data_IF_337352041560
#
_entry.id   IF_337352041560
#
_cell.length_a   1.000
_cell.length_b   1.000
_cell.length_c   1.000
_cell.angle_alpha   90.00
_cell.angle_beta   90.00
_cell.angle_gamma   90.00
#
_symmetry.space_group_name_H-M   'P 1'
#
loop_
_entity.id
_entity.type
_entity.pdbx_description
1 polymer ?
#
# COMPACT_ATOMS: atom_id res chain seq x y z
N UNK A 1 10.26 10.11 21.08
CA UNK A 1 8.76 10.19 20.90
C UNK A 1 9.09 8.89 19.58
N UNK A 2 8.33 7.98 20.25
CA UNK A 2 8.24 7.08 19.16
C UNK A 2 7.38 5.39 19.91
N UNK A 3 6.31 5.73 19.95
CA UNK A 3 5.93 5.05 20.75
C UNK A 3 3.91 4.84 20.35
N UNK A 4 3.54 5.62 19.56
CA UNK A 4 2.21 5.63 19.35
C UNK A 4 1.48 5.20 18.45
N UNK A 5 2.53 4.98 17.03
CA UNK A 5 2.20 4.19 15.77
C UNK A 5 1.94 2.54 15.98
N UNK A 6 3.79 2.17 17.28
CA UNK A 6 3.57 0.93 17.33
C UNK A 6 2.61 -0.01 17.67
N UNK A 7 2.19 0.68 18.47
CA UNK A 7 0.64 0.10 19.27
C UNK A 7 -0.62 0.05 18.34
N UNK A 8 -0.74 0.34 17.13
CA UNK A 8 -1.75 0.75 15.93
C UNK A 8 -2.23 -0.50 15.39
N UNK A 9 -0.75 -1.06 15.23
CA UNK A 9 -0.30 -1.78 13.93
C UNK A 9 -0.58 -3.54 14.58
N UNK A 10 -0.48 -3.56 15.68
CA UNK A 10 -0.48 -5.06 16.41
C UNK A 10 -1.88 -5.14 17.12
N UNK A 11 -2.89 -4.22 16.78
CA UNK A 11 -4.02 -3.94 17.12
C UNK A 11 -5.13 -3.76 16.27
N UNK A 12 -4.74 -4.66 14.66
CA UNK A 12 -5.23 -3.83 13.41
C UNK A 12 -5.66 -5.42 13.39
N UNK A 13 -6.70 -6.59 12.84
CA UNK A 13 -7.12 -7.56 12.55
C UNK A 13 -6.58 -7.53 10.68
N UNK A 14 -6.83 -6.21 10.25
CA UNK A 14 -6.41 -6.05 8.74
C UNK A 14 -5.86 -5.00 8.37
N UNK A 15 -4.58 -5.35 7.38
CA UNK A 15 -3.54 -4.31 6.93
C UNK A 15 -3.43 -4.70 5.55
N UNK A 16 -3.03 -3.53 4.53
CA UNK A 16 -2.55 -3.64 3.46
C UNK A 16 -1.32 -2.73 3.70
N UNK A 17 -0.32 -3.32 3.42
CA UNK A 17 0.96 -2.67 3.20
C UNK A 17 1.66 -2.93 1.83
N UNK A 18 1.28 -1.68 1.54
CA UNK A 18 1.95 -1.25 -0.30
C UNK A 18 3.57 -1.20 -0.35
N UNK A 19 4.14 -0.65 -1.10
CA UNK A 19 5.95 -0.07 -1.83
C UNK A 19 5.66 0.63 -0.58
N UNK A 20 7.06 0.09 0.29
CA UNK A 20 8.17 1.20 1.14
C UNK A 20 8.88 1.78 0.74
N UNK A 21 9.64 2.56 1.23
CA UNK A 21 10.89 3.39 1.30
C UNK A 21 12.19 2.28 1.94
N UNK A 22 13.12 2.22 0.87
CA UNK A 22 14.40 1.18 1.28
C UNK A 22 14.42 1.34 2.98
N UNK A 23 15.02 2.78 3.49
CA UNK A 23 14.86 2.70 5.31
C UNK A 23 13.94 2.04 6.19
N UNK A 24 12.56 2.12 5.14
CA UNK A 24 11.35 1.77 6.84
C UNK A 24 11.20 -0.13 6.26
N UNK A 25 11.73 -0.44 5.10
CA UNK A 25 11.36 -2.30 4.66
C UNK A 25 12.57 -3.02 6.22
N UNK A 26 13.43 -2.47 6.43
CA UNK A 26 14.25 -3.33 7.70
C UNK A 26 13.38 -3.14 8.80
N UNK A 27 12.62 -1.91 9.17
CA UNK A 27 12.23 -1.59 10.25
C UNK A 27 11.05 -2.40 10.39
N UNK A 28 10.12 -2.49 8.99
CA UNK A 28 8.91 -3.16 9.10
C UNK A 28 9.01 -4.85 9.08
N UNK A 29 9.77 -5.09 8.24
CA UNK A 29 10.06 -6.52 8.35
C UNK A 29 10.25 -7.02 9.81
N UNK A 30 11.11 -6.58 10.55
CA UNK A 30 11.67 -7.17 11.87
C UNK A 30 10.12 -6.68 12.74
N UNK A 31 9.23 -5.93 12.76
CA UNK A 31 8.20 -5.50 13.55
C UNK A 31 7.24 -6.50 12.76
N UNK A 32 6.76 -6.83 12.04
CA UNK A 32 5.82 -7.33 11.19
C UNK A 32 5.82 -8.59 10.67
N UNK A 33 7.12 -9.96 10.85
CA UNK A 33 7.62 -11.08 11.48
C UNK A 33 7.45 -11.14 9.66
N UNK A 34 7.94 -10.06 8.54
CA UNK A 34 7.30 -10.58 7.32
C UNK A 34 9.03 -11.06 6.64
N UNK A 35 8.68 -12.25 5.69
CA UNK A 35 10.16 -12.93 5.31
C UNK A 35 10.66 -12.10 4.44
N UNK A 36 11.55 -12.60 3.97
CA UNK A 36 12.49 -11.46 2.73
C UNK A 36 11.41 -12.15 1.39
N UNK A 37 10.75 -13.00 0.99
CA UNK A 37 10.18 -13.18 -0.13
C UNK A 37 8.90 -12.68 0.25
N UNK A 38 8.42 -12.45 1.30
CA UNK A 38 7.08 -11.32 1.41
C UNK A 38 7.98 -10.06 1.60
N UNK A 39 9.13 -9.81 1.57
CA UNK A 39 9.62 -8.45 1.67
C UNK A 39 9.51 -8.30 -0.13
N UNK A 40 9.68 -8.67 -1.00
CA UNK A 40 9.47 -8.70 -2.12
C UNK A 40 8.61 -8.25 -2.97
N UNK A 41 7.30 -8.44 -2.47
CA UNK A 41 5.81 -8.12 -2.53
C UNK A 41 5.43 -6.18 -2.47
N UNK A 42 6.74 -5.21 -1.41
CA UNK A 42 6.75 -4.28 -1.25
C UNK A 42 7.92 -3.68 -1.80
N UNK A 43 8.21 -4.61 -1.87
CA UNK A 43 9.80 -3.58 -2.92
C UNK A 43 9.60 -3.31 -4.65
N UNK A 44 9.66 -2.27 -4.64
CA UNK A 44 9.44 -1.45 -6.28
C UNK A 44 8.10 -2.29 -6.94
N UNK A 45 6.96 -2.50 -6.36
CA UNK A 45 6.03 -2.92 -6.70
C UNK A 45 5.15 -1.96 -6.78
N UNK A 46 4.16 -2.23 -7.84
CA UNK A 46 3.34 -0.83 -8.56
C UNK A 46 2.19 -0.18 -8.04
N UNK A 47 1.72 0.84 -7.92
CA UNK A 47 0.93 1.11 -7.69
C UNK A 47 -0.59 0.05 -7.50
N UNK A 48 -1.34 -0.27 -6.10
CA UNK A 48 -2.45 -0.93 -5.85
C UNK A 48 -1.92 -2.35 -5.42
N UNK A 49 0.00 -2.53 -5.21
CA UNK A 49 0.71 -3.54 -5.09
C UNK A 49 1.24 -4.11 -3.51
N UNK A 50 1.14 -4.82 -2.80
CA UNK A 50 1.35 -5.34 -1.58
C UNK A 50 1.68 -6.29 -0.98
N UNK A 51 1.38 -6.44 0.52
CA UNK A 51 0.71 -7.29 0.98
C UNK A 51 -0.56 -7.10 1.71
N UNK A 52 -1.61 -7.85 2.37
CA UNK A 52 -2.64 -7.96 2.99
C UNK A 52 -2.51 -8.76 3.86
N UNK A 53 -2.56 -8.50 5.26
CA UNK A 53 -2.72 -9.01 6.59
C UNK A 53 -3.94 -9.28 6.78
N UNK A 54 -4.39 -10.57 7.15
CA UNK A 54 -5.95 -10.85 7.83
C UNK A 54 -5.51 -11.62 9.40
N UNK A 55 -5.16 -11.36 10.14
CA UNK A 55 -5.04 -12.03 11.62
C UNK A 55 -3.69 -12.71 11.31
N UNK A 56 -3.51 -14.00 11.13
CA UNK A 56 -3.04 -14.54 11.01
C UNK A 56 -2.47 -15.07 9.39
N UNK A 57 -2.93 -14.59 8.71
CA UNK A 57 -3.03 -14.84 7.36
C UNK A 57 -2.10 -13.24 6.33
N UNK A 58 -1.19 -13.97 5.85
CA UNK A 58 -0.46 -12.81 4.81
C UNK A 58 -0.40 -13.36 3.64
N UNK A 59 -0.99 -12.47 2.26
CA UNK A 59 -1.29 -12.84 1.18
C UNK A 59 -0.44 -11.74 0.17
N UNK A 60 0.01 -12.08 -0.92
CA UNK A 60 0.33 -10.54 -1.84
C UNK A 60 -1.34 -10.17 -2.33
N UNK A 61 -1.38 -8.82 -2.38
CA UNK A 61 -1.94 -8.21 -3.03
C UNK A 61 -1.80 -7.40 -4.36
N UNK A 62 -3.25 -7.03 -4.80
CA UNK A 62 -2.90 -6.71 -6.15
C UNK A 62 -4.40 -5.88 -6.34
N UNK A 63 -4.52 -4.42 -6.12
CA UNK A 63 -5.69 -3.69 -6.82
C UNK A 63 -5.37 -3.16 -8.11
N UNK A 64 -6.12 -3.39 -8.80
CA UNK A 64 -6.45 -2.65 -9.96
C UNK A 64 -7.71 -1.80 -10.44
N UNK A 65 -7.73 -0.83 -9.44
CA UNK A 65 -8.80 0.24 -9.33
C UNK A 65 -9.32 0.36 -10.83
N UNK A 66 -10.64 0.38 -11.16
CA UNK A 66 -10.98 0.25 -12.11
C UNK A 66 -11.03 1.77 -12.98
N UNK A 67 -10.93 2.63 -13.64
CA UNK A 67 -11.19 3.94 -14.80
C UNK A 67 -12.65 4.04 -14.53
N UNK A 68 -13.29 4.72 -14.74
CA UNK A 68 -14.39 5.55 -14.29
C UNK A 68 -14.68 6.69 -13.95
N UNK A 69 -16.23 6.85 -13.90
CA UNK A 69 -16.56 8.23 -12.70
C UNK A 69 -15.68 8.00 -11.61
N UNK A 70 -16.51 7.13 -10.80
CA UNK A 70 -15.27 7.07 -9.28
C UNK A 70 -14.00 7.24 -9.30
N UNK A 71 -13.25 6.99 -10.37
CA UNK A 71 -11.96 7.19 -10.23
C UNK A 71 -11.49 8.86 -10.72
N UNK A 72 -12.39 9.26 -11.64
CA UNK A 72 -12.30 10.37 -12.26
C UNK A 72 -12.66 11.55 -11.27
N UNK A 73 -13.51 11.03 -10.51
CA UNK A 73 -13.44 11.94 -9.18
C UNK A 73 -13.14 12.65 -7.91
N UNK A 74 -11.93 10.57 -7.70
CA UNK A 74 -11.28 10.95 -6.76
C UNK A 74 -9.94 10.97 -6.82
N UNK A 75 -9.17 10.81 -8.52
CA UNK A 75 -8.27 10.91 -8.40
C UNK A 75 -7.18 11.85 -8.00
N UNK A 76 -6.27 12.22 -7.40
CA UNK A 76 -5.13 13.09 -7.02
C UNK A 76 -3.91 13.34 -7.97
N UNK A 77 -3.94 12.34 -8.84
CA UNK A 77 -2.91 12.52 -9.93
C UNK A 77 -3.12 13.43 -10.94
N UNK A 78 -2.00 14.30 -10.63
CA UNK A 78 -2.11 15.66 -11.67
C UNK A 78 -1.69 15.11 -13.34
N UNK A 79 -1.43 14.44 -13.45
CA UNK A 79 -1.52 13.76 -15.28
C UNK A 79 -2.81 13.69 -15.28
N UNK A 80 -3.65 13.12 -14.46
CA UNK A 80 -4.96 12.53 -15.13
C UNK A 80 -6.04 13.82 -15.06
N UNK A 81 -5.80 14.96 -14.56
CA UNK A 81 -6.54 16.40 -14.48
C UNK A 81 -6.23 16.48 -15.48
N UNK A 82 -4.97 16.79 -16.28
CA UNK A 82 -5.16 17.93 -17.44
C UNK A 82 -5.50 17.23 -18.41
N UNK A 83 -5.81 16.04 -18.48
CA UNK A 83 -6.79 15.43 -19.83
C UNK A 83 -8.51 15.79 -19.67
N UNK A 84 -8.80 16.56 -18.89
CA UNK A 84 -10.17 16.79 -18.72
C UNK A 84 -10.62 18.06 -19.47
N UNK A 85 -9.41 18.99 -19.23
CA UNK A 85 -9.29 20.07 -19.94
C UNK A 85 -9.28 20.30 -21.66
N UNK A 86 -8.97 19.42 -22.44
CA UNK A 86 -8.77 19.16 -23.74
C UNK A 86 -9.76 18.64 -23.99
N UNK A 87 -11.33 18.18 -23.17
CA UNK A 87 -12.64 17.16 -24.09
C UNK A 87 -13.73 18.07 -23.88
N UNK A 88 -13.28 19.48 -23.64
CA UNK A 88 -14.35 20.41 -23.93
C UNK A 88 -14.21 21.38 -24.99
#
# INVERSE_FOLDING_TARGET
MISGAYLSLYNTDFMILLSQAQSDRTILAKQLGISEHQLSYITHSNSGEGLLFYGNVTIPFVDRFPKGEIYNLLTTRPEDVKNEAKTE
#
